data_IF_028574437956
#
_entry.id   IF_028574437956
#
_cell.length_a   1.000
_cell.length_b   1.000
_cell.length_c   1.000
_cell.angle_alpha   90.00
_cell.angle_beta   90.00
_cell.angle_gamma   90.00
#
_symmetry.space_group_name_H-M   'P 1'
#
loop_
_entity.id
_entity.type
_entity.pdbx_description
1 polymer ?
#
# COMPACT_ATOMS: atom_id res chain seq x y z
N UNK A 1 4.64 -6.80 -34.91
CA UNK A 1 3.98 -6.13 -34.21
C UNK A 1 4.09 -6.10 -32.60
N UNK A 2 4.49 -5.30 -31.94
CA UNK A 2 5.30 -5.95 -30.49
C UNK A 2 3.81 -5.74 -29.63
N UNK A 3 3.29 -6.58 -28.61
CA UNK A 3 2.68 -6.62 -27.69
C UNK A 3 3.65 -6.49 -26.54
N UNK A 4 3.54 -4.63 -26.57
CA UNK A 4 3.90 -4.18 -25.40
C UNK A 4 3.65 -4.94 -23.65
N UNK A 5 4.90 -5.38 -23.54
CA UNK A 5 4.90 -5.70 -21.95
C UNK A 5 4.89 -4.80 -21.61
N UNK A 6 3.07 -4.50 -20.51
CA UNK A 6 3.31 -3.21 -19.48
C UNK A 6 3.82 -4.39 -18.25
N UNK A 7 5.16 -4.40 -18.27
CA UNK A 7 5.84 -4.77 -16.71
C UNK A 7 5.88 -3.58 -15.81
N UNK A 8 5.07 -3.71 -15.16
CA UNK A 8 4.55 -3.37 -13.88
C UNK A 8 6.44 -3.39 -13.30
N UNK A 9 6.92 -2.04 -13.32
CA UNK A 9 8.21 -1.52 -13.21
C UNK A 9 8.25 -2.39 -11.68
N UNK A 10 9.17 -3.08 -11.25
CA UNK A 10 9.33 -3.84 -10.25
C UNK A 10 10.52 -3.00 -9.00
N UNK A 11 10.63 -1.58 -9.54
CA UNK A 11 11.79 -0.93 -9.12
C UNK A 11 10.71 0.77 -8.46
N UNK A 12 10.87 0.13 -6.88
CA UNK A 12 10.50 1.39 -5.91
C UNK A 12 9.25 1.30 -4.71
N UNK A 13 8.81 -0.02 -4.63
CA UNK A 13 7.34 -0.45 -3.51
C UNK A 13 8.21 -1.54 -2.76
N UNK A 14 9.03 -1.32 -2.14
CA UNK A 14 9.03 -2.21 -0.62
C UNK A 14 7.97 -1.59 -0.33
N UNK A 15 7.46 -2.01 0.97
CA UNK A 15 6.10 -2.13 1.70
C UNK A 15 6.42 -0.55 2.54
N UNK A 16 5.22 0.19 1.52
CA UNK A 16 5.23 1.86 1.91
C UNK A 16 5.61 2.02 3.85
N UNK A 17 6.12 2.56 4.20
CA UNK A 17 6.03 3.16 5.69
C UNK A 17 4.69 3.44 5.80
N UNK A 18 3.76 3.29 6.89
CA UNK A 18 3.00 4.35 7.29
C UNK A 18 3.00 5.63 6.97
N UNK A 19 4.02 6.33 7.19
CA UNK A 19 4.27 7.73 6.76
C UNK A 19 4.23 8.25 5.29
N UNK A 20 4.91 6.98 4.33
CA UNK A 20 4.89 7.14 2.77
C UNK A 20 3.49 6.87 2.50
N UNK A 21 2.97 5.55 2.52
CA UNK A 21 1.75 5.92 2.35
C UNK A 21 0.54 7.01 2.92
N UNK A 22 0.18 7.16 4.21
CA UNK A 22 0.09 8.64 4.71
C UNK A 22 0.19 9.84 3.84
N UNK A 23 1.33 10.02 3.46
CA UNK A 23 1.61 11.01 2.27
C UNK A 23 1.47 10.89 1.35
N UNK A 24 0.93 9.57 0.12
CA UNK A 24 0.57 9.34 -0.91
C UNK A 24 -0.62 9.83 -0.87
N UNK A 25 -1.48 9.16 0.30
CA UNK A 25 -2.94 9.83 0.43
C UNK A 25 -3.52 11.15 1.02
N UNK A 26 -2.60 12.16 1.39
CA UNK A 26 -2.76 13.16 1.80
C UNK A 26 -2.43 14.15 0.59
N UNK A 27 -1.75 12.91 -0.48
CA UNK A 27 -1.59 13.85 -1.85
C UNK A 27 -3.04 13.48 -3.09
N UNK A 28 -3.14 12.71 -2.61
CA UNK A 28 -4.58 12.02 -3.43
C UNK A 28 -5.79 13.10 -3.22
N UNK A 29 -6.00 13.06 -1.91
CA UNK A 29 -6.99 13.66 -1.20
C UNK A 29 -6.87 14.43 0.13
N UNK A 30 -6.66 15.70 -0.09
CA UNK A 30 -6.14 16.62 1.22
C UNK A 30 -6.75 16.47 2.10
N UNK A 31 -8.78 16.80 1.43
CA UNK A 31 -9.20 16.79 2.51
C UNK A 31 -10.05 15.72 3.32
N UNK A 32 -9.45 14.59 3.10
CA UNK A 32 -9.15 13.17 3.87
C UNK A 32 -8.01 13.35 5.49
N UNK A 33 -9.05 12.98 6.61
CA UNK A 33 -8.44 12.84 7.25
C UNK A 33 -7.97 11.46 7.47
N UNK A 34 -6.21 11.72 7.05
CA UNK A 34 -5.51 10.30 7.18
C UNK A 34 -5.25 10.00 8.40
N UNK A 35 -6.08 10.26 9.48
CA UNK A 35 -5.27 9.27 11.10
C UNK A 35 -6.37 8.06 11.00
N UNK A 36 -7.42 8.02 9.74
CA UNK A 36 -8.07 6.87 9.46
C UNK A 36 -7.18 6.35 8.97
N UNK A 37 -6.46 6.40 7.79
CA UNK A 37 -5.66 5.26 7.13
C UNK A 37 -4.36 5.08 7.97
N UNK A 38 -3.91 6.12 8.89
CA UNK A 38 -3.04 5.88 9.99
C UNK A 38 -3.42 4.55 10.63
N UNK A 39 -4.49 4.74 11.21
CA UNK A 39 -5.38 3.49 12.15
C UNK A 39 -5.08 2.14 11.71
N UNK A 40 -5.90 2.26 10.28
CA UNK A 40 -5.83 0.95 9.75
C UNK A 40 -4.80 0.37 9.12
N UNK A 41 -3.64 1.25 9.14
CA UNK A 41 -2.01 1.12 9.16
C UNK A 41 -1.95 -0.12 10.38
N UNK A 42 -1.96 0.47 11.59
CA UNK A 42 -1.32 0.26 13.17
C UNK A 42 -2.36 -1.45 12.70
N UNK A 43 -3.47 -1.47 12.70
CA UNK A 43 -4.27 -2.48 13.06
C UNK A 43 -4.24 -3.71 11.95
N UNK A 44 -3.89 -3.37 11.21
CA UNK A 44 -3.74 -4.28 10.09
C UNK A 44 -1.99 -4.82 10.23
N UNK A 45 -1.38 -4.31 10.91
CA UNK A 45 0.16 -4.19 11.11
C UNK A 45 0.31 -5.38 11.87
N UNK A 46 -0.64 -5.02 13.21
CA UNK A 46 -0.94 -6.39 14.15
C UNK A 46 -1.73 -7.34 14.02
N UNK A 47 -2.72 -7.00 13.36
CA UNK A 47 -3.42 -8.89 12.88
C UNK A 47 -2.56 -9.38 12.08
N UNK A 48 -2.00 -8.94 11.09
CA UNK A 48 -0.92 -9.66 10.23
C UNK A 48 0.10 -10.18 10.62
N UNK A 49 0.46 -10.04 11.65
CA UNK A 49 1.69 -10.22 12.64
C UNK A 49 2.55 -11.49 12.84
N UNK A 50 1.57 -11.99 13.17
CA UNK A 50 2.09 -13.68 13.00
C UNK A 50 2.02 -14.21 11.20
N UNK A 51 1.54 -13.93 10.84
CA UNK A 51 0.72 -14.24 9.07
C UNK A 51 2.10 -14.13 8.00
N UNK A 52 1.97 -15.58 7.35
CA UNK A 52 2.76 -15.62 6.12
C UNK A 52 2.41 -16.10 5.18
N UNK A 53 2.62 -14.98 3.56
CA UNK A 53 2.15 -15.97 2.72
C UNK A 53 2.52 -17.38 2.41
N UNK A 54 2.04 -17.47 1.46
CA UNK A 54 3.03 -19.12 0.60
C UNK A 54 4.11 -19.07 0.00
N UNK A 55 4.11 -17.29 -0.18
CA UNK A 55 6.04 -17.30 -0.79
C UNK A 55 7.01 -17.49 0.49
N UNK A 56 6.28 -17.25 1.74
CA UNK A 56 7.20 -16.87 2.55
C UNK A 56 7.55 -15.75 3.13
N UNK A 57 7.15 -14.08 2.78
CA UNK A 57 6.64 -13.08 3.16
C UNK A 57 5.88 -12.58 3.74
N UNK A 58 6.29 -11.75 5.17
CA UNK A 58 5.15 -11.98 6.03
C UNK A 58 3.94 -11.35 4.98
N UNK A 59 2.73 -11.07 5.81
CA UNK A 59 1.54 -11.33 4.91
C UNK A 59 1.26 -10.19 4.87
N UNK A 60 1.46 -8.60 5.55
CA UNK A 60 1.59 -7.43 6.09
C UNK A 60 1.68 -6.55 4.77
N UNK A 61 3.03 -7.27 4.32
CA UNK A 61 3.49 -6.69 3.27
C UNK A 61 2.82 -6.79 1.83
N UNK A 62 1.31 -7.68 1.18
CA UNK A 62 0.45 -7.49 0.80
C UNK A 62 -0.60 -6.07 0.46
N UNK A 63 -1.15 -6.04 1.52
CA UNK A 63 -2.29 -5.37 1.83
C UNK A 63 -1.44 -3.94 2.07
N UNK A 64 -0.15 -3.66 2.40
CA UNK A 64 0.21 -2.03 2.35
C UNK A 64 0.71 -1.67 0.71
N UNK A 65 0.83 -2.94 0.16
CA UNK A 65 1.07 -2.71 -1.84
C UNK A 65 -0.39 -2.25 -2.34
N UNK A 66 -1.30 -2.84 -1.78
CA UNK A 66 -2.44 -3.03 -2.35
C UNK A 66 -2.96 -1.48 -2.09
N UNK A 67 -3.02 -0.89 -0.82
CA UNK A 67 -3.09 0.15 -0.39
C UNK A 67 -2.23 1.67 -1.03
N UNK A 68 -0.89 1.22 -1.09
CA UNK A 68 -0.36 2.22 -1.93
C UNK A 68 -0.82 2.60 -2.97
N UNK A 69 -1.14 1.36 -4.06
CA UNK A 69 -1.58 1.76 -5.61
C UNK A 69 -2.66 2.04 -5.65
N UNK A 70 -3.79 1.66 -4.66
CA UNK A 70 -4.86 2.63 -4.76
C UNK A 70 -5.06 3.95 -4.81
N UNK A 71 -3.77 4.32 -3.71
CA UNK A 71 -3.97 5.72 -3.01
C UNK A 71 -2.98 6.50 -4.56
N UNK A 72 -2.24 5.44 -5.16
CA UNK A 72 -1.49 6.15 -6.23
C UNK A 72 -2.51 6.08 -7.58
N UNK A 73 -3.71 5.60 -7.91
CA UNK A 73 -4.66 5.51 -8.60
C UNK A 73 -5.99 6.81 -8.15
N UNK A 74 -5.30 7.64 -6.77
CA UNK A 74 -6.97 8.11 -6.00
C UNK A 74 -7.89 8.00 -6.20
N UNK A 75 -7.96 6.72 -5.75
CA UNK A 75 -9.30 5.67 -5.48
C UNK A 75 -9.72 6.28 -3.77
N UNK A 76 -10.90 6.06 -3.22
CA UNK A 76 -11.27 6.87 -2.16
C UNK A 76 -10.76 5.61 -0.81
N UNK A 77 -10.15 6.92 -0.15
CA UNK A 77 -9.20 6.24 1.33
C UNK A 77 -10.61 5.46 2.11
#
# INVERSE_FOLDING_TARGET
MSAAETGIPEQGLGPATKAQLISRVQHAHPEFDASVVSAAYDYAQLKHAAQTRASGDPYFTHPVRVATYLAEKRLDP
#
